data_IF_979471811878
#
_entry.id   IF_979471811878
#
_cell.length_a   1.000
_cell.length_b   1.000
_cell.length_c   1.000
_cell.angle_alpha   90.00
_cell.angle_beta   90.00
_cell.angle_gamma   90.00
#
_symmetry.space_group_name_H-M   'P 1'
#
loop_
_entity.id
_entity.type
_entity.pdbx_description
1 polymer ?
#
# COMPACT_ATOMS: atom_id res chain seq x y z
N UNK A 1 11.39 -8.63 0.99
CA UNK A 1 11.57 -7.20 -0.24
C UNK A 1 10.85 -5.97 0.67
N UNK A 2 12.25 -5.18 0.39
CA UNK A 2 11.88 -3.55 0.87
C UNK A 2 11.84 -2.64 0.20
N UNK A 3 10.96 -1.35 0.64
CA UNK A 3 10.96 -0.24 -0.35
C UNK A 3 12.08 0.57 -0.33
N UNK A 4 13.42 0.64 -1.49
CA UNK A 4 14.23 0.99 -1.23
C UNK A 4 14.29 2.33 -1.19
N UNK A 5 13.55 3.09 -1.31
CA UNK A 5 13.68 4.55 -1.35
C UNK A 5 13.00 5.41 -0.33
N UNK A 6 11.97 4.79 0.79
CA UNK A 6 11.96 5.62 1.82
C UNK A 6 12.78 6.72 2.78
N UNK A 7 13.66 5.84 2.40
CA UNK A 7 14.70 6.61 3.49
C UNK A 7 14.82 8.21 2.98
N UNK A 8 14.36 8.53 1.71
CA UNK A 8 14.91 9.88 0.83
C UNK A 8 13.66 10.77 1.08
N UNK A 9 12.39 10.20 2.70
CA UNK A 9 11.23 10.73 2.22
C UNK A 9 11.31 11.64 3.92
N UNK A 10 12.24 12.75 4.13
CA UNK A 10 12.64 13.56 5.60
C UNK A 10 10.96 13.66 6.33
N UNK A 11 10.27 13.81 5.93
CA UNK A 11 8.55 13.67 6.24
C UNK A 11 7.91 12.93 5.36
N UNK A 12 7.16 11.74 5.75
CA UNK A 12 6.32 10.73 4.60
C UNK A 12 5.14 11.27 4.24
N UNK A 13 4.97 11.92 3.50
CA UNK A 13 3.79 12.45 2.81
C UNK A 13 2.77 11.55 2.20
N UNK A 14 2.45 10.65 2.88
CA UNK A 14 1.92 9.56 2.34
C UNK A 14 1.26 9.69 1.39
N UNK A 15 0.24 11.05 1.24
CA UNK A 15 -0.69 11.18 -0.09
C UNK A 15 0.23 11.81 -0.80
N UNK A 16 1.24 12.44 -1.57
CA UNK A 16 1.87 12.17 -2.95
C UNK A 16 2.53 11.16 -3.01
N UNK A 17 3.39 10.46 -2.08
CA UNK A 17 3.86 9.32 -2.23
C UNK A 17 2.60 8.34 -3.03
N UNK A 18 1.90 7.96 -2.84
CA UNK A 18 0.66 6.98 -3.28
C UNK A 18 -0.07 7.62 -4.66
N UNK A 19 -0.49 8.65 -4.76
CA UNK A 19 -0.73 9.16 -5.91
C UNK A 19 -0.22 9.33 -7.27
N UNK A 20 1.48 8.96 -7.26
CA UNK A 20 2.57 8.54 -8.15
C UNK A 20 2.77 7.09 -8.33
N UNK A 21 1.49 6.13 -7.35
CA UNK A 21 1.52 5.00 -7.87
C UNK A 21 0.25 4.33 -8.27
N UNK A 22 0.46 3.24 -9.15
CA UNK A 22 -0.67 2.27 -9.28
C UNK A 22 -0.01 0.92 -7.97
N UNK A 23 -1.47 0.72 -7.41
CA UNK A 23 -1.34 -0.24 -6.39
C UNK A 23 -2.22 -1.10 -6.70
N UNK A 24 -1.91 -2.56 -6.81
CA UNK A 24 -2.89 -3.60 -7.24
C UNK A 24 -2.81 -4.38 -6.07
N UNK A 25 -4.39 -4.96 -5.60
CA UNK A 25 -4.51 -6.38 -4.65
C UNK A 25 -3.19 -7.45 -4.94
N UNK A 26 -2.94 -7.90 -3.84
CA UNK A 26 -1.93 -9.56 -4.05
C UNK A 26 -3.56 -10.15 -3.35
N UNK A 27 -3.49 -9.92 -1.36
CA UNK A 27 -3.74 -10.41 -0.99
C UNK A 27 -4.47 -9.77 0.74
N UNK A 28 -5.77 -10.82 0.74
CA UNK A 28 -6.08 -10.19 2.10
C UNK A 28 -6.14 -11.55 3.14
N UNK A 29 -5.32 -11.16 4.46
CA UNK A 29 -5.55 -11.95 5.25
C UNK A 29 -6.02 -11.48 6.93
N UNK A 30 -6.50 -12.23 7.64
CA UNK A 30 -7.32 -11.71 9.07
C UNK A 30 -6.13 -11.50 10.20
N UNK A 31 -6.12 -10.56 10.71
CA UNK A 31 -5.03 -10.04 12.03
C UNK A 31 -5.31 -11.14 12.88
N UNK A 32 -4.27 -11.86 13.37
CA UNK A 32 -4.78 -12.68 14.58
C UNK A 32 -5.35 -12.49 15.90
N UNK A 33 -4.85 -10.84 15.97
CA UNK A 33 -4.47 -10.46 17.25
C UNK A 33 -5.38 -9.27 17.70
N UNK A 34 -5.86 -8.55 16.58
CA UNK A 34 -6.57 -7.45 16.09
C UNK A 34 -7.60 -7.89 15.33
N UNK A 35 -9.17 -7.38 15.70
CA UNK A 35 -10.36 -7.10 14.67
C UNK A 35 -10.23 -6.61 13.68
N UNK A 36 -9.40 -6.96 12.40
CA UNK A 36 -9.50 -6.34 11.13
C UNK A 36 -8.20 -7.53 10.76
N UNK A 37 -8.45 -7.26 9.09
CA UNK A 37 -7.73 -6.94 7.68
C UNK A 37 -6.12 -6.87 7.29
N UNK A 38 -4.81 -7.90 7.21
CA UNK A 38 -4.15 -7.16 6.32
C UNK A 38 -4.02 -7.67 5.23
N UNK A 39 -4.33 -6.36 4.37
CA UNK A 39 -4.48 -6.11 2.81
C UNK A 39 -2.47 -5.61 1.90
N UNK A 40 -2.19 -7.32 1.34
CA UNK A 40 -1.11 -6.70 0.63
C UNK A 40 -1.26 -6.30 -0.46
N UNK A 41 -0.79 -4.95 -0.63
CA UNK A 41 -0.75 -4.54 -2.61
C UNK A 41 0.66 -4.41 -3.07
N UNK A 42 0.51 -4.39 -4.86
CA UNK A 42 1.99 -4.31 -5.12
C UNK A 42 1.78 -3.46 -5.88
N UNK A 43 3.17 -2.36 -5.92
CA UNK A 43 2.89 -1.41 -7.00
C UNK A 43 4.12 -1.78 -8.25
N UNK A 44 2.46 -1.90 -9.38
CA UNK A 44 3.13 -1.86 -10.44
C UNK A 44 3.21 -0.35 -11.40
N UNK A 45 3.06 0.56 -10.90
CA UNK A 45 3.89 1.49 -11.02
C UNK A 45 3.90 2.73 -10.66
N UNK A 46 4.86 2.85 -10.54
CA UNK A 46 5.80 3.93 -9.81
C UNK A 46 6.08 5.31 -10.99
N UNK A 47 5.46 6.54 -10.85
CA UNK A 47 5.69 7.36 -11.17
C UNK A 47 6.43 8.42 -10.69
N UNK A 48 7.07 8.32 -9.70
CA UNK A 48 8.11 9.20 -8.32
C UNK A 48 9.33 9.11 -9.10
N UNK A 49 9.92 10.89 -9.21
CA UNK A 49 11.08 10.85 -9.20
C UNK A 49 11.95 11.06 -7.73
N UNK A 50 13.08 9.68 -7.95
CA UNK A 50 13.65 9.59 -6.53
C UNK A 50 14.91 10.17 -7.01
N UNK A 51 15.70 10.20 -6.17
CA UNK A 51 17.30 11.21 -6.46
C UNK A 51 18.03 10.33 -6.93
N UNK A 52 17.81 8.92 -7.11
CA UNK A 52 18.57 7.92 -7.44
C UNK A 52 17.98 6.71 -8.32
N UNK A 53 18.23 6.35 -9.73
CA UNK A 53 17.56 5.48 -10.93
C UNK A 53 17.37 4.56 -10.59
N UNK A 54 16.87 4.17 -8.82
CA UNK A 54 16.29 2.88 -8.58
C UNK A 54 14.35 3.23 -8.17
N UNK A 55 13.83 2.31 -8.44
CA UNK A 55 12.44 2.93 -8.06
C UNK A 55 11.64 1.40 -7.01
N UNK A 56 10.59 2.31 -6.64
CA UNK A 56 9.78 1.10 -5.92
C UNK A 56 8.64 -0.02 -6.76
N UNK A 57 8.95 -0.13 -7.91
CA UNK A 57 8.54 -1.11 -8.71
C UNK A 57 8.52 -2.38 -8.14
N UNK A 58 7.31 -3.54 -8.26
CA UNK A 58 7.60 -4.89 -7.79
C UNK A 58 7.62 -5.04 -6.29
N UNK A 59 7.42 -3.73 -6.00
CA UNK A 59 7.62 -3.73 -4.08
C UNK A 59 6.24 -3.83 -3.80
N UNK A 60 5.64 -4.63 -2.09
CA UNK A 60 4.86 -4.40 -1.34
C UNK A 60 4.51 -3.82 -0.75
N UNK A 61 3.44 -2.97 -0.42
CA UNK A 61 3.01 -2.84 0.55
C UNK A 61 1.60 -3.55 1.67
N UNK A 62 1.69 -3.41 2.63
CA UNK A 62 1.07 -4.04 3.83
C UNK A 62 -0.04 -2.92 4.56
N UNK A 63 -1.10 -3.15 4.29
CA UNK A 63 -2.00 -2.06 4.85
C UNK A 63 -2.70 -2.91 6.12
N UNK A 64 -3.10 -2.24 7.29
CA UNK A 64 -3.78 -2.80 8.06
C UNK A 64 -5.12 -2.12 8.11
N UNK A 65 -6.80 -2.89 7.79
CA UNK A 65 -7.83 -2.18 7.84
C UNK A 65 -8.09 -2.92 9.60
N UNK A 66 -8.63 -1.92 10.24
CA UNK A 66 -9.17 -2.30 11.50
C UNK A 66 -11.37 -2.40 11.33
N UNK A 67 -11.60 -3.16 11.59
CA UNK A 67 -13.15 -3.37 11.66
C UNK A 67 -13.97 -4.07 10.82
N UNK A 68 -13.30 -4.50 9.60
CA UNK A 68 -13.21 -4.63 8.42
C UNK A 68 -12.84 -6.73 8.60
N UNK A 69 -13.70 -7.27 8.04
CA UNK A 69 -13.09 -9.07 7.42
C UNK A 69 -12.75 -9.10 6.55
N UNK A 70 -12.10 -10.55 6.24
CA UNK A 70 -11.62 -10.55 4.57
C UNK A 70 -12.70 -10.85 3.51
N UNK A 71 -13.96 -11.03 4.03
CA UNK A 71 -15.52 -11.03 2.79
C UNK A 71 -15.43 -9.87 2.09
N UNK A 72 -14.88 -8.79 2.73
CA UNK A 72 -14.86 -7.44 2.10
C UNK A 72 -14.36 -7.32 0.53
N UNK A 73 -13.31 -8.02 1.08
CA UNK A 73 -12.14 -8.05 0.06
C UNK A 73 -12.44 -9.24 -0.75
N UNK A 74 -13.45 -10.37 -0.91
CA UNK A 74 -13.62 -11.34 -1.51
C UNK A 74 -13.81 -10.78 -3.11
N UNK A 75 -14.38 -9.95 -3.48
CA UNK A 75 -14.35 -9.53 -4.53
C UNK A 75 -12.80 -9.09 -5.44
N UNK A 76 -12.10 -9.39 -4.54
CA UNK A 76 -10.55 -8.40 -5.63
C UNK A 76 -9.52 -9.57 -6.06
N UNK A 77 -9.37 -9.09 -7.23
CA UNK A 77 -8.62 -10.07 -7.42
C UNK A 77 -7.04 -9.34 -7.56
N UNK A 78 -6.41 -10.73 -7.45
CA UNK A 78 -4.63 -10.80 -7.41
C UNK A 78 -4.28 -10.32 -8.73
N UNK A 79 -3.73 -8.99 -8.73
CA UNK A 79 -2.63 -8.61 -9.58
C UNK A 79 -4.17 -7.78 -11.21
N UNK A 80 -5.07 -7.86 -10.78
CA UNK A 80 -6.04 -7.36 -11.41
C UNK A 80 -6.75 -6.41 -11.47
N UNK A 81 -7.14 -6.07 -9.86
CA UNK A 81 -7.81 -5.18 -9.04
C UNK A 81 -6.77 -3.90 -8.46
N UNK A 82 -7.20 -2.91 -9.46
CA UNK A 82 -6.50 -1.81 -8.68
C UNK A 82 -7.12 -1.07 -7.70
N UNK A 83 -6.32 -0.38 -6.63
CA UNK A 83 -6.57 -0.10 -5.52
C UNK A 83 -5.90 1.25 -4.62
N UNK A 84 -6.67 2.03 -4.00
CA UNK A 84 -6.72 3.30 -3.94
C UNK A 84 -6.39 3.02 -2.08
N UNK A 85 -5.34 3.64 -1.27
CA UNK A 85 -5.28 3.99 0.10
C UNK A 85 -6.25 4.73 0.33
N UNK A 86 -7.16 4.65 1.38
CA UNK A 86 -8.08 6.14 1.99
C UNK A 86 -7.96 6.17 3.10
N UNK A 87 -8.18 7.20 3.95
CA UNK A 87 -8.77 7.20 5.32
C UNK A 87 -7.00 7.08 6.29
N UNK A 88 -6.37 7.02 5.62
CA UNK A 88 -4.87 7.59 6.56
C UNK A 88 -4.51 7.48 7.97
N UNK A 89 -5.01 6.75 8.74
CA UNK A 89 -4.77 7.28 10.28
C UNK A 89 -3.33 7.18 10.93
N UNK A 90 -2.26 6.57 10.34
CA UNK A 90 -1.12 5.66 10.67
C UNK A 90 -0.41 5.34 9.51
N UNK A 91 0.81 6.34 9.25
CA UNK A 91 1.96 5.64 8.30
C UNK A 91 3.00 5.84 9.23
N UNK A 92 3.71 4.78 9.43
CA UNK A 92 5.13 4.52 9.90
C UNK A 92 6.28 3.41 9.22
N UNK A 93 7.17 4.46 8.68
CA UNK A 93 8.56 4.01 8.45
C UNK A 93 9.52 3.21 9.30
N UNK A 94 9.58 2.01 9.24
CA UNK A 94 10.48 1.11 10.11
C UNK A 94 11.24 -0.17 9.93
N UNK A 95 12.00 -0.79 10.41
CA UNK A 95 13.06 -1.27 10.41
C UNK A 95 14.24 -0.50 10.31
N UNK A 96 15.48 -1.34 10.88
CA UNK A 96 16.76 -1.08 10.57
C UNK A 96 17.25 -0.25 9.52
N UNK A 97 16.48 -0.76 8.44
CA UNK A 97 16.88 0.13 6.77
C UNK A 97 15.87 1.26 6.80
N UNK A 98 15.08 1.68 7.35
CA UNK A 98 13.99 2.03 7.20
C UNK A 98 13.33 2.50 5.91
N UNK A 99 12.96 1.09 5.80
CA UNK A 99 12.90 0.59 4.00
C UNK A 99 10.92 -0.64 3.96
N UNK A 100 10.61 -0.23 5.19
CA UNK A 100 9.44 -1.16 5.46
C UNK A 100 8.59 0.35 5.79
N UNK A 101 7.28 -0.18 5.24
CA UNK A 101 6.34 0.86 5.90
C UNK A 101 4.82 -0.05 6.25
N UNK A 102 4.35 0.67 7.49
CA UNK A 102 3.24 0.33 7.84
C UNK A 102 2.47 1.32 7.91
N UNK A 103 0.80 0.71 7.52
CA UNK A 103 -0.22 1.72 7.01
C UNK A 103 -1.21 0.75 7.99
N UNK A 104 -1.99 1.76 8.70
CA UNK A 104 -3.46 2.13 8.90
C UNK A 104 -4.06 2.75 8.31
N UNK A 105 -5.16 2.32 7.72
CA UNK A 105 -6.54 3.11 7.06
C UNK A 105 -7.25 1.78 6.25
N UNK A 106 -8.11 2.61 5.19
CA UNK A 106 -8.64 1.58 3.95
C UNK A 106 -8.24 1.76 3.07
N UNK A 107 -8.80 0.40 2.02
CA UNK A 107 -8.51 0.27 0.85
C UNK A 107 -9.52 0.01 -0.12
N UNK A 108 -9.77 0.55 -1.08
CA UNK A 108 -10.85 0.78 -1.88
C UNK A 108 -10.74 0.33 -3.33
N UNK A 109 -11.72 -0.10 -4.20
CA UNK A 109 -11.10 -0.28 -5.64
C UNK A 109 -11.22 1.16 -6.45
N UNK A 110 -9.80 1.15 -7.26
CA UNK A 110 -10.56 2.25 -8.44
C UNK A 110 -11.06 1.79 -9.61
N UNK A 111 -12.37 2.14 -9.91
CA UNK A 111 -13.08 1.98 -10.89
C UNK A 111 -12.32 2.64 -11.81
N UNK A 112 -11.53 2.41 -12.75
CA UNK A 112 -11.39 3.18 -13.76
C UNK A 112 -12.32 3.10 -14.48
N UNK A 113 -12.70 4.29 -14.35
CA UNK A 113 -13.95 4.70 -15.45
C UNK A 113 -13.10 5.23 -16.71
N UNK A 114 -13.23 4.43 -17.83
CA UNK A 114 -12.76 4.02 -19.53
C UNK A 114 -13.78 5.16 -19.77
N UNK A 115 -12.68 6.47 -19.86
CA UNK A 115 -12.71 7.24 -20.84
C UNK A 115 -12.35 7.29 -22.15
#
# INVERSE_FOLDING_TARGET
MTLKNLRQFIEFKHNDFFEKKKLYFLSARTLQNENGVKVSLLILEDNTTYVNDTTNLGEQITVKILNKSIEDYSNFQPMATVCKITNISKAIIFGEYQNQLSIVGDVEKVEEVKK
#
